data_IF_047299413772
#
_entry.id   IF_047299413772
#
_cell.length_a   1.000
_cell.length_b   1.000
_cell.length_c   1.000
_cell.angle_alpha   90.00
_cell.angle_beta   90.00
_cell.angle_gamma   90.00
#
_symmetry.space_group_name_H-M   'P 1'
#
loop_
_entity.id
_entity.type
_entity.pdbx_description
1 polymer ?
#
# COMPACT_ATOMS: atom_id res chain seq x y z
N UNK A 1 -7.91 -21.64 -23.35
CA UNK A 1 -7.35 -21.71 -21.50
C UNK A 1 -7.21 -20.58 -21.39
N UNK A 2 -7.26 -19.70 -20.22
CA UNK A 2 -6.56 -18.70 -19.66
C UNK A 2 -6.66 -18.71 -18.10
N UNK A 3 -5.75 -17.92 -17.74
CA UNK A 3 -5.38 -17.73 -16.52
C UNK A 3 -5.91 -16.15 -15.70
N UNK A 4 -6.11 -16.63 -14.67
CA UNK A 4 -6.52 -14.94 -13.91
C UNK A 4 -5.41 -14.41 -13.23
N UNK A 5 -5.78 -13.32 -13.52
CA UNK A 5 -4.62 -12.04 -13.03
C UNK A 5 -5.47 -10.99 -12.81
N UNK A 6 -5.07 -10.37 -12.10
CA UNK A 6 -6.17 -9.25 -10.56
C UNK A 6 -4.88 -7.87 -10.92
N UNK A 7 -5.80 -6.96 -11.73
CA UNK A 7 -5.18 -5.84 -11.96
C UNK A 7 -6.15 -4.90 -11.21
N UNK A 8 -5.35 -4.54 -9.90
CA UNK A 8 -5.09 -3.61 -8.85
C UNK A 8 -4.30 -2.28 -9.04
N UNK A 9 -5.06 -1.00 -8.26
CA UNK A 9 -4.33 0.06 -8.18
C UNK A 9 -4.09 0.71 -6.72
N UNK A 10 -4.62 -0.42 -5.91
CA UNK A 10 -3.84 -0.54 -4.00
C UNK A 10 -3.09 -1.77 -3.94
N UNK A 11 -1.92 -0.69 -3.50
CA UNK A 11 -1.07 -2.18 -2.57
C UNK A 11 -1.45 -2.04 -1.03
N UNK A 12 -1.90 -2.73 -1.04
CA UNK A 12 -2.24 -3.08 0.71
C UNK A 12 -1.40 -4.15 0.72
N UNK A 13 -0.88 -4.23 2.09
CA UNK A 13 0.40 -4.58 2.23
C UNK A 13 0.53 -4.67 4.04
N UNK A 14 0.54 -5.74 4.50
CA UNK A 14 1.05 -5.94 5.78
C UNK A 14 2.56 -5.57 6.14
N UNK A 15 3.52 -5.48 7.59
CA UNK A 15 4.26 -5.27 7.93
C UNK A 15 5.27 -6.60 7.62
N UNK A 16 4.62 -7.91 8.01
CA UNK A 16 5.15 -8.90 7.49
C UNK A 16 5.28 -9.56 5.81
N UNK A 17 4.63 -8.46 4.63
CA UNK A 17 4.66 -8.49 3.12
C UNK A 17 5.58 -7.57 3.66
N UNK A 18 6.81 -6.90 3.96
CA UNK A 18 7.32 -5.51 3.60
C UNK A 18 7.07 -4.31 3.82
N UNK A 19 5.36 -3.95 4.90
CA UNK A 19 5.09 -3.04 4.59
C UNK A 19 6.54 -1.75 6.24
N UNK A 20 6.66 -0.69 5.24
CA UNK A 20 7.93 0.21 5.33
C UNK A 20 7.89 0.31 7.37
N UNK A 21 9.02 -0.55 8.13
CA UNK A 21 8.90 -0.53 9.42
C UNK A 21 9.31 1.64 9.81
N UNK A 22 9.71 2.39 9.33
CA UNK A 22 9.71 3.55 9.14
C UNK A 22 8.24 4.31 9.61
N UNK A 23 7.23 3.50 8.61
CA UNK A 23 6.14 4.58 8.87
C UNK A 23 5.31 3.16 9.91
N UNK A 24 5.62 4.59 10.59
CA UNK A 24 4.65 4.30 12.38
C UNK A 24 3.76 4.76 12.80
N UNK A 25 2.44 4.12 12.52
CA UNK A 25 1.06 5.34 13.22
C UNK A 25 1.61 6.26 13.86
N UNK A 26 1.46 5.84 15.49
CA UNK A 26 1.42 6.52 15.81
C UNK A 26 2.16 7.50 16.14
N UNK A 27 3.49 7.39 15.71
CA UNK A 27 4.37 8.69 15.25
C UNK A 27 3.71 9.64 14.19
N UNK A 28 3.54 8.84 13.32
CA UNK A 28 2.63 9.90 12.15
C UNK A 28 1.28 10.50 12.68
N UNK A 29 0.64 9.89 13.61
CA UNK A 29 -0.32 10.83 13.86
C UNK A 29 0.20 12.03 14.94
N UNK A 30 1.21 12.13 15.95
CA UNK A 30 2.15 13.10 16.39
C UNK A 30 2.63 13.89 15.68
N UNK A 31 2.88 13.21 14.99
CA UNK A 31 4.42 14.46 14.17
C UNK A 31 4.23 13.69 12.57
N UNK A 32 3.64 14.06 11.79
CA UNK A 32 3.12 13.63 10.48
C UNK A 32 4.80 14.08 9.53
N UNK A 33 4.94 12.72 8.68
CA UNK A 33 6.23 12.53 7.63
C UNK A 33 5.85 13.50 7.16
N UNK A 34 6.61 13.37 6.56
CA UNK A 34 6.74 14.64 4.54
C UNK A 34 7.06 13.45 3.88
N UNK A 35 6.62 14.20 2.74
CA UNK A 35 6.60 13.01 1.89
C UNK A 35 8.03 13.18 1.31
N UNK A 36 8.90 14.13 1.48
CA UNK A 36 10.68 14.40 1.07
C UNK A 36 11.34 13.18 1.58
N UNK A 37 11.07 12.80 2.97
CA UNK A 37 11.83 12.00 4.04
C UNK A 37 11.41 10.70 3.08
N UNK A 38 10.86 10.02 2.32
CA UNK A 38 10.95 8.60 1.50
C UNK A 38 11.21 8.99 0.38
N UNK A 39 11.74 10.50 -0.26
CA UNK A 39 12.38 10.71 -1.91
C UNK A 39 13.81 9.82 -1.79
N UNK A 40 13.80 9.24 -2.93
CA UNK A 40 14.47 7.69 -3.30
C UNK A 40 14.64 6.70 -2.63
N UNK A 41 13.86 6.40 -1.95
CA UNK A 41 13.43 5.72 -1.52
C UNK A 41 12.81 4.33 -2.02
N UNK A 42 13.58 3.08 -1.74
CA UNK A 42 12.85 1.73 -2.80
C UNK A 42 12.59 1.21 -1.72
N UNK A 43 10.99 0.60 -1.71
CA UNK A 43 10.81 -0.30 -0.47
C UNK A 43 10.69 -1.84 -1.32
N UNK A 44 10.61 -3.08 -1.06
CA UNK A 44 9.92 -4.13 -1.19
C UNK A 44 9.01 -4.68 -0.75
N UNK A 45 8.19 -5.47 -1.19
CA UNK A 45 6.76 -6.41 -1.19
C UNK A 45 6.92 -7.50 -1.26
N UNK A 46 6.72 -8.65 -0.34
CA UNK A 46 6.64 -10.02 -0.80
C UNK A 46 5.58 -10.89 -0.79
N UNK A 47 5.07 -11.73 -1.65
CA UNK A 47 4.81 -13.21 -0.89
C UNK A 47 3.09 -12.47 -0.80
N UNK A 48 2.70 -11.64 -1.92
CA UNK A 48 1.08 -11.50 -2.12
C UNK A 48 0.73 -12.50 -2.64
N UNK A 49 -0.66 -13.04 -2.24
CA UNK A 49 -1.21 -14.03 -2.95
C UNK A 49 -1.81 -13.26 -4.50
N UNK A 50 -1.99 -14.44 -5.61
CA UNK A 50 -2.48 -14.22 -6.65
C UNK A 50 -1.66 -13.80 -7.32
N UNK A 51 -1.20 -13.75 -8.68
CA UNK A 51 -0.69 -12.75 -9.52
C UNK A 51 -1.37 -11.80 -9.93
N UNK A 52 -0.72 -10.51 -9.39
CA UNK A 52 -1.86 -9.14 -9.17
C UNK A 52 -0.26 -8.37 -9.78
N UNK A 53 -1.22 -7.74 -11.06
CA UNK A 53 -0.18 -6.68 -11.63
C UNK A 53 -0.65 -5.22 -11.53
N UNK A 54 -0.03 -4.32 -10.98
CA UNK A 54 0.12 -2.59 -10.77
C UNK A 54 -0.01 -1.85 -11.89
N UNK A 55 -0.77 -0.68 -11.45
CA UNK A 55 -0.59 0.45 -12.67
C UNK A 55 1.04 0.46 -12.94
N UNK A 56 1.61 0.88 -13.91
CA UNK A 56 2.72 1.50 -14.39
C UNK A 56 3.00 2.86 -14.56
N UNK A 57 3.80 3.16 -13.49
CA UNK A 57 4.34 5.05 -14.05
C UNK A 57 3.99 5.54 -15.12
N UNK A 58 3.28 6.51 -15.36
CA UNK A 58 3.10 7.11 -14.41
C UNK A 58 2.15 7.44 -13.60
N UNK A 59 1.46 6.41 -13.58
CA UNK A 59 -0.26 6.06 -12.90
C UNK A 59 0.10 5.64 -11.35
N UNK A 60 -0.62 6.39 -10.84
CA UNK A 60 -0.01 6.25 -8.67
C UNK A 60 -1.11 4.90 -8.71
N UNK A 61 -0.54 4.06 -7.31
CA UNK A 61 -1.01 3.04 -7.02
C UNK A 61 -1.64 3.77 -5.01
N UNK A 62 -2.37 3.33 -4.56
CA UNK A 62 -2.55 3.65 -3.17
C UNK A 62 -1.99 2.62 -2.25
N UNK A 63 -0.77 3.41 -1.24
CA UNK A 63 0.00 2.74 -0.29
C UNK A 63 -1.02 2.44 0.91
N UNK A 64 -1.52 0.87 1.24
CA UNK A 64 -2.37 0.88 1.90
C UNK A 64 -1.97 -0.25 2.91
N UNK A 65 -1.74 -0.24 4.21
CA UNK A 65 -1.16 -0.85 5.34
C UNK A 65 -2.77 -1.64 5.92
N UNK A 66 -2.45 -2.99 5.94
CA UNK A 66 -3.80 -4.05 6.84
C UNK A 66 -2.97 -4.23 8.16
N UNK A 67 -3.63 -3.55 8.94
CA UNK A 67 -3.42 -4.03 10.21
C UNK A 67 -4.95 -5.04 11.37
N UNK A 68 -4.72 -6.59 11.12
CA UNK A 68 -5.72 -7.08 11.42
C UNK A 68 -7.25 -7.03 10.95
N UNK A 69 -7.23 -6.76 9.51
CA UNK A 69 -8.23 -6.58 8.75
C UNK A 69 -8.77 -4.75 8.51
N UNK A 70 -8.52 -4.20 9.51
CA UNK A 70 -8.12 -2.54 9.19
C UNK A 70 -7.38 -1.91 7.96
N UNK A 71 -7.90 -0.87 7.45
CA UNK A 71 -7.15 -0.54 6.12
C UNK A 71 -6.73 0.82 6.47
N UNK A 72 -5.26 1.08 6.46
CA UNK A 72 -4.57 2.56 6.59
C UNK A 72 -4.57 3.10 5.23
N UNK A 73 -4.46 3.99 4.86
CA UNK A 73 -4.22 4.71 3.54
C UNK A 73 -3.35 5.75 3.96
N UNK A 74 -1.84 5.43 4.06
CA UNK A 74 -0.67 5.84 3.91
C UNK A 74 -0.27 6.99 2.69
N UNK A 75 -0.85 6.33 1.58
CA UNK A 75 -0.44 7.53 0.47
C UNK A 75 -0.19 6.79 -0.89
N UNK A 76 0.47 7.45 -1.81
CA UNK A 76 0.53 6.75 -2.43
C UNK A 76 1.86 6.58 -3.27
N UNK A 77 2.21 5.55 -4.15
CA UNK A 77 3.29 4.68 -4.62
C UNK A 77 3.17 4.39 -6.12
N UNK A 78 4.06 4.58 -6.91
CA UNK A 78 4.54 4.12 -7.45
C UNK A 78 5.57 2.88 -7.48
N UNK A 79 5.19 1.62 -8.72
CA UNK A 79 5.48 0.67 -8.73
C UNK A 79 6.43 0.19 -9.79
N UNK A 80 7.55 -0.02 -9.09
CA UNK A 80 9.06 -0.19 -9.89
C UNK A 80 9.20 -1.45 -10.79
N UNK A 81 8.71 -2.54 -9.67
CA UNK A 81 8.89 -3.88 -10.42
C UNK A 81 8.32 -4.82 -9.43
N UNK A 82 7.97 -5.33 -10.88
CA UNK A 82 6.72 -7.07 -10.02
C UNK A 82 7.75 -8.10 -10.63
N UNK A 83 7.60 -9.01 -9.72
CA UNK A 83 7.84 -10.89 -9.53
C UNK A 83 6.65 -11.51 -9.70
N UNK A 84 6.43 -12.34 -10.33
CA UNK A 84 5.31 -13.69 -10.13
C UNK A 84 6.24 -15.13 -9.92
N UNK A 85 5.45 -15.26 -9.36
CA UNK A 85 6.27 -17.02 -8.92
C UNK A 85 4.87 -17.64 -9.14
N UNK A 86 4.95 -18.19 -10.53
CA UNK A 86 3.66 -19.08 -11.37
C UNK A 86 3.42 -20.84 -10.24
N UNK A 87 4.49 -20.83 -9.62
CA UNK A 87 4.44 -22.30 -8.72
C UNK A 87 3.65 -22.18 -7.58
N UNK A 88 3.94 -20.97 -6.92
CA UNK A 88 3.10 -20.33 -5.24
C UNK A 88 2.35 -19.47 -5.53
N UNK A 89 1.68 -19.38 -6.92
CA UNK A 89 0.97 -18.13 -7.83
C UNK A 89 0.99 -17.19 -6.61
N UNK A 90 2.15 -16.11 -6.48
CA UNK A 90 2.62 -15.24 -5.60
C UNK A 90 3.10 -13.87 -6.22
N UNK A 91 2.90 -12.68 -5.97
CA UNK A 91 3.27 -11.49 -6.37
C UNK A 91 4.30 -11.06 -5.31
N UNK A 92 5.29 -10.38 -5.74
CA UNK A 92 6.58 -9.66 -5.11
C UNK A 92 6.73 -8.42 -6.02
N UNK A 93 7.57 -7.59 -5.33
CA UNK A 93 7.41 -6.18 -5.81
C UNK A 93 8.70 -5.13 -5.37
N UNK A 94 8.96 -4.27 -5.94
CA UNK A 94 9.50 -3.21 -5.33
C UNK A 94 8.77 -1.78 -5.61
N UNK A 95 8.66 -0.62 -4.61
CA UNK A 95 7.74 0.57 -5.15
C UNK A 95 8.75 1.80 -4.41
N UNK A 96 8.13 2.92 -4.72
CA UNK A 96 8.76 3.97 -4.60
C UNK A 96 7.21 4.97 -3.80
N UNK A 97 7.48 5.86 -2.34
CA UNK A 97 6.40 6.63 -2.09
C UNK A 97 6.78 7.80 -2.82
N UNK A 98 5.38 8.12 -3.11
CA UNK A 98 5.36 9.51 -3.86
C UNK A 98 4.39 10.50 -3.76
N UNK A 99 3.76 10.32 -2.79
CA UNK A 99 3.20 11.23 -1.83
C UNK A 99 2.56 10.37 -0.11
N UNK A 100 2.91 11.35 1.25
CA UNK A 100 2.02 10.51 2.15
C UNK A 100 1.22 11.32 2.37
N UNK A 101 -0.19 10.65 3.09
CA UNK A 101 -1.07 11.31 3.26
C UNK A 101 -0.72 11.89 5.18
N UNK A 102 -1.39 13.56 5.23
CA UNK A 102 -1.35 13.52 6.82
C UNK A 102 -2.56 12.99 7.45
N UNK A 103 -2.77 12.55 8.30
CA UNK A 103 -3.94 12.01 9.45
C UNK A 103 -5.20 12.36 9.17
N UNK A 104 -4.83 13.61 8.62
CA UNK A 104 -6.31 14.21 8.31
C UNK A 104 -6.93 13.18 6.91
N UNK A 105 -5.73 13.70 6.33
CA UNK A 105 -6.05 12.99 4.38
C UNK A 105 -6.04 11.13 4.46
N UNK A 106 -5.84 10.65 5.50
CA UNK A 106 -6.12 9.22 5.67
C UNK A 106 -7.56 9.17 6.14
N UNK A 107 -8.23 9.78 6.87
CA UNK A 107 -9.60 9.80 7.66
C UNK A 107 -10.28 9.91 6.37
N UNK A 108 -9.85 10.74 5.39
CA UNK A 108 -10.62 11.02 4.51
C UNK A 108 -10.51 10.34 3.67
N UNK A 109 -9.24 9.90 2.94
CA UNK A 109 -9.62 8.60 2.04
C UNK A 109 -10.01 7.87 2.29
N UNK A 110 -10.01 7.07 3.43
CA UNK A 110 -10.91 5.98 3.93
C UNK A 110 -12.65 6.10 3.70
N UNK A 111 -12.75 7.59 4.26
CA UNK A 111 -13.96 7.99 3.66
C UNK A 111 -14.84 8.03 2.66
N UNK A 112 -13.42 8.48 1.59
CA UNK A 112 -14.15 8.90 0.14
C UNK A 112 -13.96 7.45 -0.74
N UNK A 113 -12.78 6.61 -0.57
CA UNK A 113 -12.25 5.72 -1.42
C UNK A 113 -13.23 4.56 -0.89
N UNK A 114 -13.03 4.01 0.24
CA UNK A 114 -13.22 2.36 0.45
C UNK A 114 -14.47 2.62 1.09
N UNK A 115 -14.91 3.46 2.42
CA UNK A 115 -16.07 3.68 3.05
C UNK A 115 -17.03 2.38 3.75
N UNK A 116 -15.81 1.38 3.75
CA UNK A 116 -16.65 0.43 4.53
C UNK A 116 -15.85 0.54 5.82
N UNK A 117 -17.28 0.30 6.93
CA UNK A 117 -17.37 0.88 8.12
C UNK A 117 -16.25 -0.01 8.86
N UNK A 118 -16.24 -1.82 8.05
CA UNK A 118 -15.68 -2.54 8.80
C UNK A 118 -14.22 -2.54 8.60
N UNK A 119 -13.22 -2.32 7.57
CA UNK A 119 -12.78 -2.30 7.35
C UNK A 119 -11.71 -0.68 7.80
N UNK A 120 -11.83 0.33 8.13
CA UNK A 120 -11.96 1.67 8.65
C UNK A 120 -11.19 1.40 10.25
N UNK A 121 -10.12 1.72 10.11
CA UNK A 121 -9.39 2.15 11.08
C UNK A 121 -9.57 3.12 12.60
N UNK A 122 -9.70 4.01 11.86
CA UNK A 122 -10.13 5.55 12.62
C UNK A 122 -11.53 5.31 13.30
N UNK A 123 -12.14 4.57 13.25
CA UNK A 123 -13.83 4.20 13.78
C UNK A 123 -13.14 3.08 14.89
N UNK A 124 -13.35 3.26 16.07
CA UNK A 124 -13.04 2.57 17.18
C UNK A 124 -15.16 2.19 17.22
#
# INVERSE_FOLDING_TARGET
MGSVIEINDTLQITKEQGFPAELDIEKHLLHPYKTKDFKDKIFTFKNKTKIRVYKIPPVRNFLVENLNGKWIYWGLVHIVEISHDYLTQTTEGKFKIIYINTPEEMKMAHKLIDRNKDTNYFQK
#
